data_IF_372624884392
#
_entry.id   IF_372624884392
#
_cell.length_a   1.000
_cell.length_b   1.000
_cell.length_c   1.000
_cell.angle_alpha   90.00
_cell.angle_beta   90.00
_cell.angle_gamma   90.00
#
_symmetry.space_group_name_H-M   'P 1'
#
loop_
_entity.id
_entity.type
_entity.pdbx_description
1 polymer ?
#
# COMPACT_ATOMS: atom_id res chain seq x y z
N UNK A 1 -22.64 -2.16 5.53
CA UNK A 1 -21.35 -2.81 5.79
C UNK A 1 -20.36 -3.08 4.59
N UNK A 2 -19.18 -2.32 4.02
CA UNK A 2 -19.16 -2.29 3.06
C UNK A 2 -18.35 -3.80 2.39
N UNK A 3 -18.20 -4.41 3.08
CA UNK A 3 -17.43 -5.92 2.85
C UNK A 3 -18.43 -7.24 3.58
N UNK A 4 -19.15 -7.23 4.14
CA UNK A 4 -19.93 -7.36 5.39
C UNK A 4 -18.79 -8.38 5.62
N UNK A 5 -17.80 -8.23 6.39
CA UNK A 5 -17.00 -9.00 6.83
C UNK A 5 -16.66 -8.31 8.52
N UNK A 6 -16.11 -8.92 9.52
CA UNK A 6 -16.02 -8.50 10.89
C UNK A 6 -14.68 -8.79 11.26
N UNK A 7 -13.55 -8.22 11.56
CA UNK A 7 -12.16 -8.63 11.76
C UNK A 7 -12.59 -9.28 13.51
N UNK A 8 -11.53 -10.50 13.42
CA UNK A 8 -11.18 -11.47 14.45
C UNK A 8 -10.73 -10.62 15.30
N UNK A 9 -10.56 -11.05 16.77
CA UNK A 9 -9.62 -10.20 17.60
C UNK A 9 -8.30 -11.03 17.20
N UNK A 10 -7.64 -11.51 16.75
CA UNK A 10 -6.01 -11.71 16.05
C UNK A 10 -6.00 -10.83 15.11
N UNK A 11 -6.82 -10.72 14.27
CA UNK A 11 -6.92 -9.56 13.10
C UNK A 11 -6.74 -8.28 14.02
N UNK A 12 -7.28 -8.10 14.94
CA UNK A 12 -6.80 -6.64 15.42
C UNK A 12 -5.46 -6.60 15.94
N UNK A 13 -5.18 -7.70 16.80
CA UNK A 13 -3.91 -7.71 17.38
C UNK A 13 -2.75 -7.46 16.19
N UNK A 14 -3.17 -8.21 14.97
CA UNK A 14 -2.29 -7.61 14.04
C UNK A 14 -1.85 -6.45 13.16
N UNK A 15 -3.50 -6.08 13.07
CA UNK A 15 -3.17 -4.57 13.23
C UNK A 15 -2.40 -4.09 13.76
N UNK A 16 -2.61 -4.22 15.38
CA UNK A 16 -1.92 -3.10 16.06
C UNK A 16 0.05 -3.44 16.13
N UNK A 17 0.24 -4.80 15.82
CA UNK A 17 1.59 -4.93 15.57
C UNK A 17 1.75 -3.97 14.06
N UNK A 18 1.45 -4.66 13.14
CA UNK A 18 1.31 -3.59 12.09
C UNK A 18 1.51 -2.25 12.00
N UNK A 19 0.83 -1.57 12.71
CA UNK A 19 0.59 0.22 12.90
C UNK A 19 1.99 0.28 13.99
N UNK A 20 2.73 0.15 14.38
CA UNK A 20 4.06 -0.47 15.64
C UNK A 20 5.19 -0.26 14.48
N UNK A 21 4.63 -0.94 13.79
CA UNK A 21 5.90 -1.13 12.81
C UNK A 21 7.04 -2.43 12.71
N UNK A 22 5.84 -3.23 13.28
CA UNK A 22 6.37 -5.18 13.39
C UNK A 22 6.22 -5.92 12.56
N UNK A 23 6.33 -6.59 12.21
CA UNK A 23 5.72 -7.57 11.34
C UNK A 23 4.51 -8.31 11.92
N UNK A 24 3.38 -8.53 11.48
CA UNK A 24 2.67 -9.23 12.16
C UNK A 24 2.55 -11.11 11.05
N UNK A 25 3.56 -11.74 11.79
CA UNK A 25 3.36 -13.60 11.39
C UNK A 25 1.76 -13.55 11.55
N UNK A 26 1.07 -14.47 10.22
CA UNK A 26 -0.08 -14.65 10.73
C UNK A 26 -0.29 -15.97 9.20
N UNK A 27 -1.21 -16.78 9.51
CA UNK A 27 -0.80 -18.20 8.84
C UNK A 27 -1.60 -17.77 6.94
N UNK A 28 -1.92 -18.26 5.99
CA UNK A 28 -2.45 -18.31 5.39
C UNK A 28 -3.98 -18.78 5.56
N UNK A 29 -4.82 -17.66 5.19
CA UNK A 29 -6.20 -17.87 5.11
C UNK A 29 -6.78 -17.13 6.57
N UNK A 30 -5.47 -16.41 7.25
CA UNK A 30 -5.78 -15.80 8.45
C UNK A 30 -6.61 -14.25 8.46
N UNK A 31 -6.37 -13.62 6.97
CA UNK A 31 -6.89 -12.37 6.60
C UNK A 31 -5.78 -11.14 6.56
N UNK A 32 -4.78 -12.00 6.12
CA UNK A 32 -3.73 -10.73 5.88
C UNK A 32 -4.39 -9.44 5.17
N UNK A 33 -4.92 -9.86 3.86
CA UNK A 33 -5.36 -8.34 3.35
C UNK A 33 -6.52 -7.73 4.14
N UNK A 34 -7.16 -8.31 5.62
CA UNK A 34 -8.19 -7.83 5.70
C UNK A 34 -7.50 -6.98 7.13
N UNK A 35 -6.39 -7.45 7.72
CA UNK A 35 -5.50 -7.03 8.66
C UNK A 35 -5.29 -5.58 8.39
N UNK A 36 -4.54 -5.86 7.09
CA UNK A 36 -3.94 -4.25 6.47
C UNK A 36 -4.99 -2.91 6.47
N UNK A 37 -6.13 -3.18 6.18
CA UNK A 37 -6.99 -2.33 5.87
C UNK A 37 -7.29 -1.44 7.51
N UNK A 38 -6.72 -1.89 8.95
CA UNK A 38 -6.93 -1.20 10.02
C UNK A 38 -6.01 0.00 10.10
N UNK A 39 -4.37 -0.67 10.43
CA UNK A 39 -3.57 0.66 10.07
C UNK A 39 -3.26 1.51 8.71
N UNK A 40 -3.61 0.69 7.73
CA UNK A 40 -4.03 2.05 6.60
C UNK A 40 -4.69 3.04 6.70
N UNK A 41 -6.21 2.29 7.21
CA UNK A 41 -6.84 3.58 7.33
C UNK A 41 -6.09 4.49 8.69
N UNK A 42 -5.98 4.19 9.92
CA UNK A 42 -4.94 4.75 10.75
C UNK A 42 -4.53 5.84 10.58
N UNK A 43 -3.24 5.43 9.92
CA UNK A 43 -2.09 5.93 9.00
C UNK A 43 -2.62 7.42 8.27
N UNK A 44 -3.62 6.53 7.39
CA UNK A 44 -3.59 7.52 5.86
C UNK A 44 -4.77 8.84 6.82
N UNK A 45 -5.40 8.75 8.13
CA UNK A 45 -5.56 9.93 8.59
C UNK A 45 -4.81 11.23 8.72
N UNK A 46 -3.27 10.89 8.59
CA UNK A 46 -1.86 12.09 8.95
C UNK A 46 -2.58 12.67 7.34
N UNK A 47 -2.90 12.32 6.04
CA UNK A 47 -3.01 13.18 5.37
C UNK A 47 -1.14 12.89 3.86
N UNK A 48 -0.41 11.90 5.11
CA UNK A 48 0.71 11.98 4.18
C UNK A 48 0.97 11.03 3.45
N UNK A 49 -0.08 10.13 3.14
CA UNK A 49 -0.25 8.97 2.28
C UNK A 49 0.14 7.76 3.22
N UNK A 50 -0.18 6.69 2.38
CA UNK A 50 0.39 5.18 2.69
C UNK A 50 0.22 4.23 1.50
N UNK A 51 1.87 3.46 1.60
CA UNK A 51 1.71 2.71 0.46
C UNK A 51 1.30 1.50 0.79
N UNK A 52 0.52 0.25 -0.17
CA UNK A 52 0.64 -0.97 0.64
C UNK A 52 0.98 -1.77 -0.43
N UNK A 53 2.22 -2.35 -0.17
CA UNK A 53 3.22 -3.08 -1.28
C UNK A 53 2.50 -4.73 -1.68
N UNK A 54 2.53 -5.03 -2.30
CA UNK A 54 2.13 -6.40 -2.83
C UNK A 54 3.26 -7.00 -3.46
N UNK A 55 3.07 -7.80 -3.87
CA UNK A 55 4.16 -9.23 -4.82
C UNK A 55 3.69 -8.81 -6.12
N UNK A 56 2.93 -8.16 -6.74
CA UNK A 56 2.54 -8.35 -8.48
C UNK A 56 1.23 -7.13 -8.37
N UNK A 57 1.31 -7.05 -9.69
CA UNK A 57 -0.18 -6.03 -10.20
C UNK A 57 -1.06 -6.20 -9.93
N UNK A 58 -1.55 -7.75 -10.36
CA UNK A 58 -2.67 -8.30 -9.98
C UNK A 58 -2.88 -8.17 -8.30
N UNK A 59 -2.46 -8.05 -7.50
CA UNK A 59 -2.59 -8.21 -6.21
C UNK A 59 -3.35 -7.03 -5.88
N UNK A 60 -2.23 -6.33 -6.27
CA UNK A 60 -2.34 -4.50 -6.26
C UNK A 60 -3.86 -4.21 -6.34
N UNK A 61 -4.06 -4.82 -7.85
CA UNK A 61 -5.29 -3.93 -8.20
C UNK A 61 -6.38 -4.42 -7.60
N UNK A 62 -6.74 -5.81 -7.45
CA UNK A 62 -7.54 -6.62 -6.63
C UNK A 62 -7.73 -5.83 -5.64
N UNK A 63 -6.71 -6.23 -4.50
CA UNK A 63 -6.93 -5.42 -2.94
C UNK A 63 -7.19 -3.88 -3.03
N UNK A 64 -6.76 -2.89 -3.98
CA UNK A 64 -6.48 -1.54 -4.10
C UNK A 64 -8.36 -1.74 -4.37
N UNK A 65 -9.04 -2.25 -5.34
CA UNK A 65 -10.44 -2.30 -5.84
C UNK A 65 -11.46 -3.12 -4.80
N UNK A 66 -11.02 -3.81 -4.30
CA UNK A 66 -11.85 -4.92 -3.20
C UNK A 66 -11.85 -3.96 -1.65
N UNK A 67 -10.87 -3.79 -0.94
CA UNK A 67 -10.41 -3.25 -0.09
C UNK A 67 -10.75 -1.74 0.18
N UNK A 68 -10.40 -0.92 -1.35
CA UNK A 68 -11.10 0.36 -1.16
C UNK A 68 -12.47 0.40 -1.00
N UNK A 69 -13.18 -0.54 -1.32
CA UNK A 69 -14.94 -0.35 -1.39
C UNK A 69 -15.10 -0.03 0.43
N UNK A 70 -14.31 -0.44 1.51
CA UNK A 70 -14.03 0.03 2.77
C UNK A 70 -13.78 1.23 2.86
N UNK A 71 -12.25 1.84 2.30
CA UNK A 71 -11.81 2.88 2.54
C UNK A 71 -12.61 4.32 1.76
N UNK A 72 -12.86 3.96 1.12
CA UNK A 72 -14.03 5.45 -0.15
C UNK A 72 -14.99 5.19 0.83
N UNK A 73 -15.81 3.90 1.24
CA UNK A 73 -16.84 4.45 2.66
C UNK A 73 -16.39 5.28 3.17
N UNK A 74 -15.17 5.04 4.05
CA UNK A 74 -15.34 5.79 5.03
C UNK A 74 -14.36 6.99 4.74
N UNK A 75 -14.53 7.45 3.37
CA UNK A 75 -13.80 9.32 3.09
C UNK A 75 -12.85 9.04 2.56
N UNK A 76 -11.83 8.33 2.41
CA UNK A 76 -10.63 8.11 1.89
C UNK A 76 -10.72 7.58 0.56
N UNK A 77 -9.82 8.29 -0.76
CA UNK A 77 -9.30 8.24 -1.51
C UNK A 77 -8.05 6.86 -1.75
N UNK A 78 -8.29 5.94 -3.02
CA UNK A 78 -7.28 4.82 -3.18
C UNK A 78 -6.78 4.93 -4.54
N UNK A 79 -5.30 5.17 -4.59
CA UNK A 79 -4.80 5.10 -6.02
C UNK A 79 -4.13 3.81 -6.14
N UNK A 80 -3.49 3.35 -7.07
CA UNK A 80 -3.14 2.40 -7.36
C UNK A 80 -1.83 2.35 -8.34
N UNK A 81 -0.38 1.32 -8.50
CA UNK A 81 0.44 1.96 -9.32
C UNK A 81 0.55 0.57 -10.09
N UNK A 82 0.79 0.94 -11.40
CA UNK A 82 0.59 -0.39 -12.20
C UNK A 82 1.47 0.03 -13.48
N UNK A 83 2.42 -0.94 -14.04
CA UNK A 83 2.75 -0.67 -14.92
C UNK A 83 1.98 -0.39 -16.16
N UNK A 84 3.00 0.92 -17.10
CA UNK A 84 2.69 1.67 -17.95
C UNK A 84 1.67 2.88 -17.98
N UNK A 85 1.33 2.85 -16.80
CA UNK A 85 0.84 4.35 -16.41
C UNK A 85 1.61 5.58 -16.54
N UNK A 86 1.56 6.44 -17.02
CA UNK A 86 2.18 7.91 -17.20
C UNK A 86 2.48 8.61 -16.03
N UNK A 87 3.24 9.64 -16.03
CA UNK A 87 3.25 10.72 -14.37
C UNK A 87 2.50 11.16 -13.75
N UNK A 88 1.30 11.36 -14.78
CA UNK A 88 0.04 12.48 -14.15
C UNK A 88 -0.96 11.34 -13.83
N UNK A 89 -0.80 10.14 -13.82
CA UNK A 89 -2.12 9.04 -13.72
C UNK A 89 -0.99 8.33 -12.19
N UNK A 90 0.06 8.54 -12.38
CA UNK A 90 1.06 8.11 -11.48
C UNK A 90 1.41 9.42 -9.76
N UNK A 91 1.02 10.36 -10.36
CA UNK A 91 0.99 11.56 -9.60
C UNK A 91 -0.57 11.49 -8.80
N UNK A 92 -1.53 11.24 -9.52
CA UNK A 92 -2.96 11.16 -9.19
C UNK A 92 -2.83 10.31 -8.11
N UNK A 93 -2.45 8.46 -8.07
CA UNK A 93 -2.31 7.91 -7.66
C UNK A 93 -1.67 7.80 -6.25
N UNK A 94 -0.67 8.69 -6.35
CA UNK A 94 0.43 8.61 -5.36
C UNK A 94 -0.51 10.00 -3.97
N UNK A 95 -1.16 10.99 -4.44
CA UNK A 95 -1.93 11.47 -4.15
C UNK A 95 -3.02 11.35 -3.32
N UNK A 96 -3.30 10.04 -3.84
CA UNK A 96 -4.26 9.36 -3.19
C UNK A 96 -4.39 8.73 -1.32
N UNK A 97 -5.24 8.98 -0.32
CA UNK A 97 -4.41 8.83 0.94
C UNK A 97 -3.84 7.34 1.19
N UNK A 98 -4.29 6.47 0.73
CA UNK A 98 -3.57 4.69 0.30
C UNK A 98 -3.51 4.69 -0.97
N UNK A 99 -2.30 4.05 -1.20
CA UNK A 99 -1.72 3.92 -2.87
C UNK A 99 -1.24 2.45 -2.63
N UNK A 100 -2.02 1.58 -3.49
CA UNK A 100 -1.69 0.53 -4.20
C UNK A 100 -0.38 0.19 -5.17
N UNK A 101 0.46 -0.91 -5.03
CA UNK A 101 1.60 -1.01 -6.02
C UNK A 101 1.96 -2.10 -5.65
N UNK A 102 4.19 -2.23 -5.90
CA UNK A 102 4.21 -3.35 -6.32
C UNK A 102 5.60 -2.55 -5.54
N UNK A 103 6.85 -3.32 -5.33
CA UNK A 103 8.09 -2.87 -4.76
C UNK A 103 8.97 -1.99 -6.06
N UNK A 104 8.74 -3.35 -7.21
CA UNK A 104 9.12 -2.62 -8.21
C UNK A 104 9.09 -0.95 -8.91
N UNK A 105 7.33 -0.97 -8.62
CA UNK A 105 6.98 -0.04 -9.18
C UNK A 105 7.37 1.64 -8.49
N UNK A 106 7.08 1.21 -6.87
CA UNK A 106 7.46 1.84 -5.90
C UNK A 106 8.87 2.46 -6.23
N UNK A 107 9.50 1.42 -6.58
CA UNK A 107 10.93 1.85 -6.56
C UNK A 107 11.58 2.81 -7.63
N UNK A 108 11.01 2.29 -8.93
CA UNK A 108 11.74 2.75 -9.94
C UNK A 108 10.88 4.23 -10.09
N UNK A 109 9.76 4.44 -9.35
CA UNK A 109 9.16 5.91 -9.06
C UNK A 109 10.10 7.26 -8.55
N UNK A 110 10.44 6.04 -7.71
CA UNK A 110 11.54 7.05 -6.32
C UNK A 110 12.96 7.25 -7.23
N UNK A 111 13.61 6.25 -7.96
CA UNK A 111 14.50 6.32 -8.56
C UNK A 111 14.31 7.88 -10.09
N UNK A 112 13.48 7.23 -10.63
CA UNK A 112 12.65 8.45 -11.27
C UNK A 112 12.69 9.70 -11.04
N UNK A 113 12.09 10.23 -10.18
CA UNK A 113 12.00 11.23 -8.61
C UNK A 113 13.17 12.09 -8.39
N UNK A 114 14.12 11.08 -8.46
CA UNK A 114 15.52 11.38 -8.24
C UNK A 114 16.65 12.19 -9.35
N UNK A 115 15.59 11.39 -10.45
CA UNK A 115 16.16 11.81 -11.97
C UNK A 115 15.82 13.11 -12.36
N UNK A 116 14.72 13.88 -12.31
CA UNK A 116 14.55 14.47 -12.87
C UNK A 116 14.68 16.24 -12.72
N UNK A 117 14.70 17.03 -13.92
CA UNK A 117 15.54 17.76 -13.95
C UNK A 117 14.50 19.07 -12.65
N UNK A 118 13.32 19.25 -13.00
CA UNK A 118 12.09 19.90 -12.19
C UNK A 118 11.28 19.47 -11.16
N UNK A 119 11.61 19.76 -9.87
CA UNK A 119 10.83 19.19 -8.86
C UNK A 119 8.97 19.02 -9.53
N UNK A 120 8.40 19.92 -10.08
CA UNK A 120 6.92 19.48 -10.73
C UNK A 120 6.58 18.53 -11.37
N UNK A 121 7.74 17.74 -11.96
CA UNK A 121 7.75 16.40 -12.78
C UNK A 121 7.54 15.36 -11.77
N UNK A 122 8.11 15.51 -10.17
CA UNK A 122 7.93 14.25 -9.78
C UNK A 122 6.78 13.80 -9.39
N UNK A 123 6.33 12.25 -9.48
CA UNK A 123 5.13 11.43 -8.67
C UNK A 123 4.65 12.01 -7.62
N UNK A 124 6.37 10.64 -6.79
CA UNK A 124 5.64 10.84 -5.67
C UNK A 124 5.60 11.93 -4.43
N UNK A 125 5.14 11.64 -2.89
CA UNK A 125 4.82 12.67 -2.19
C UNK A 125 5.45 12.25 -0.99
N UNK A 126 6.82 11.63 -0.81
CA UNK A 126 6.97 10.78 0.38
C UNK A 126 7.13 9.22 0.47
N UNK A 127 7.72 8.73 1.72
CA UNK A 127 7.73 7.75 2.51
C UNK A 127 7.17 7.56 3.67
N UNK A 128 5.85 7.90 4.03
CA UNK A 128 5.66 8.28 5.68
C UNK A 128 4.93 6.98 6.33
N UNK A 129 4.33 5.81 5.72
CA UNK A 129 4.16 4.92 5.99
C UNK A 129 3.80 3.40 5.15
N UNK A 130 4.42 2.29 5.11
CA UNK A 130 4.24 0.87 4.08
C UNK A 130 3.81 -0.04 4.86
N UNK A 131 3.13 -0.78 4.00
CA UNK A 131 2.62 -2.38 4.83
C UNK A 131 2.83 -3.20 3.54
N UNK A 132 4.04 -3.78 3.88
CA UNK A 132 4.75 -4.66 2.80
C UNK A 132 3.97 -6.43 2.76
N UNK A 133 2.93 -6.60 1.99
CA UNK A 133 2.14 -8.12 2.11
C UNK A 133 3.69 -8.93 1.71
N UNK A 134 3.47 -10.24 2.28
CA UNK A 134 4.41 -11.54 1.42
C UNK A 134 5.99 -10.78 1.87
N UNK A 135 6.18 -10.33 2.77
CA UNK A 135 7.43 -8.97 3.41
C UNK A 135 8.63 -10.43 3.48
N UNK A 136 8.60 -11.79 3.36
CA UNK A 136 9.65 -12.17 3.26
C UNK A 136 9.87 -12.25 1.62
N UNK A 137 9.21 -12.54 0.97
CA UNK A 137 9.32 -12.82 -0.04
C UNK A 137 10.05 -11.39 -0.80
N UNK A 138 9.71 -10.51 -0.65
CA UNK A 138 10.02 -8.79 -0.78
C UNK A 138 11.86 -8.31 -0.58
N UNK A 139 11.39 -8.58 0.94
CA UNK A 139 12.51 -8.12 1.88
C UNK A 139 13.64 -8.73 1.80
N UNK A 140 13.60 -10.44 1.62
CA UNK A 140 14.85 -11.51 1.84
C UNK A 140 15.17 -11.68 0.48
N UNK A 141 13.99 -12.28 -0.41
CA UNK A 141 14.26 -13.27 -1.25
C UNK A 141 14.67 -11.98 -2.91
N UNK A 142 13.71 -11.18 -2.86
CA UNK A 142 14.00 -10.40 -3.90
C UNK A 142 15.01 -9.69 -3.45
N UNK A 143 15.26 -8.71 -2.79
CA UNK A 143 16.43 -7.85 -1.99
C UNK A 143 17.59 -8.08 -2.74
N UNK A 144 18.36 -9.53 -3.27
CA UNK A 144 19.20 -10.02 -3.88
C UNK A 144 19.40 -9.34 -5.17
N UNK A 145 18.45 -8.67 -5.77
CA UNK A 145 18.51 -7.92 -7.24
C UNK A 145 18.39 -6.83 -6.62
N UNK A 146 19.05 -5.70 -7.47
CA UNK A 146 18.98 -3.97 -6.99
C UNK A 146 18.08 -3.55 -7.72
#
# INVERSE_FOLDING_TARGET
MALHMKHFPVQVTGGIALHRGDIAEMQTGEGKTLVATLPAYLNALTGEGVHIVTVNDYLAKRDSEWMGKLYRWLGLSVGLIVQGMDGDARREAYNADITYGTNNEFGFDYLRDNMVTYKDNMVQRGHAYAVVDEVDSILIDEARTP
#
